data_IF_017350899877
#
_entry.id   IF_017350899877
#
_cell.length_a   1.000
_cell.length_b   1.000
_cell.length_c   1.000
_cell.angle_alpha   90.00
_cell.angle_beta   90.00
_cell.angle_gamma   90.00
#
_symmetry.space_group_name_H-M   'P 1'
#
loop_
_entity.id
_entity.type
_entity.pdbx_description
1 polymer ?
#
# COMPACT_ATOMS: atom_id res chain seq x y z
N UNK A 1 -8.77 -3.59 40.08
CA UNK A 1 -9.76 -2.49 39.69
C UNK A 1 -9.82 -1.17 38.64
N UNK A 2 -8.86 -0.24 39.33
CA UNK A 2 -8.56 0.74 38.97
C UNK A 2 -7.03 -0.04 37.56
N UNK A 3 -5.82 -0.72 37.78
CA UNK A 3 -5.36 -1.18 37.06
C UNK A 3 -5.82 -1.95 35.98
N UNK A 4 -7.21 -2.76 36.11
CA UNK A 4 -7.81 -3.98 35.11
C UNK A 4 -8.52 -2.77 33.86
N UNK A 5 -8.84 -1.56 34.58
CA UNK A 5 -9.43 -0.55 33.70
C UNK A 5 -8.53 0.02 32.69
N UNK A 6 -7.31 0.00 33.11
CA UNK A 6 -6.02 0.66 32.35
C UNK A 6 -5.67 -0.38 31.07
N UNK A 7 -5.62 -1.79 31.22
CA UNK A 7 -5.67 -2.71 30.60
C UNK A 7 -6.48 -2.95 29.20
N UNK A 8 -7.63 -2.82 29.62
CA UNK A 8 -8.15 -2.54 28.69
C UNK A 8 -9.00 -1.82 27.72
N UNK A 9 -8.15 -0.31 27.91
CA UNK A 9 -8.49 0.82 27.04
C UNK A 9 -7.23 1.30 26.23
N UNK A 10 -5.94 0.13 26.37
CA UNK A 10 -4.86 -0.40 25.35
C UNK A 10 -5.02 -1.33 23.88
N UNK A 11 -5.86 -2.01 23.91
CA UNK A 11 -6.27 -2.25 23.29
C UNK A 11 -7.17 -2.19 21.77
N UNK A 12 -7.58 -0.56 21.90
CA UNK A 12 -8.63 -0.35 21.00
C UNK A 12 -7.71 0.34 19.94
N UNK A 13 -6.64 0.50 19.66
CA UNK A 13 -5.95 1.06 18.35
C UNK A 13 -5.32 -0.04 17.51
N UNK A 14 -6.56 -1.02 16.98
CA UNK A 14 -6.69 -1.68 15.62
C UNK A 14 -7.10 -0.77 14.68
N UNK A 15 -5.77 -0.47 13.72
CA UNK A 15 -5.69 0.13 12.44
C UNK A 15 -6.12 -0.57 11.61
N UNK A 16 -7.48 0.20 11.43
CA UNK A 16 -8.57 -0.41 10.21
C UNK A 16 -7.44 -0.15 8.95
N UNK A 17 -7.13 -1.16 8.35
CA UNK A 17 -5.99 -1.89 7.50
C UNK A 17 -7.50 -1.68 5.97
N UNK A 18 -8.19 -0.88 5.64
CA UNK A 18 -9.09 -1.24 4.37
C UNK A 18 -8.18 -1.64 3.23
N UNK A 19 -8.25 -2.47 2.85
CA UNK A 19 -8.08 -3.21 1.40
C UNK A 19 -8.09 -1.88 0.54
N UNK A 20 -6.96 -1.98 -0.39
CA UNK A 20 -6.42 -1.46 -1.38
C UNK A 20 -7.40 -1.52 -2.31
N UNK A 21 -8.26 -0.61 -3.13
CA UNK A 21 -9.52 -1.20 -4.49
C UNK A 21 -8.17 -0.65 -5.42
N UNK A 22 -8.10 -1.77 -6.58
CA UNK A 22 -6.72 -2.34 -7.36
C UNK A 22 -7.33 -1.70 -8.41
N UNK A 23 -8.61 -1.62 -8.93
CA UNK A 23 -9.00 -0.63 -10.20
C UNK A 23 -8.76 0.52 -10.18
N UNK A 24 -9.53 0.97 -8.94
CA UNK A 24 -8.79 2.72 -8.61
C UNK A 24 -7.60 3.07 -8.97
N UNK A 25 -6.56 1.89 -8.18
CA UNK A 25 -5.40 2.06 -8.61
C UNK A 25 -4.96 1.51 -9.67
N UNK A 26 -5.30 0.96 -10.75
CA UNK A 26 -4.21 1.06 -12.03
C UNK A 26 -4.81 2.25 -12.93
N UNK A 27 -5.88 2.68 -12.53
CA UNK A 27 -6.08 4.04 -13.08
C UNK A 27 -5.30 5.24 -13.00
N UNK A 28 -5.01 5.18 -11.79
CA UNK A 28 -4.30 6.30 -11.14
C UNK A 28 -2.66 6.03 -11.45
N UNK A 29 -2.36 4.65 -11.73
CA UNK A 29 -1.13 4.38 -12.55
C UNK A 29 -0.38 4.81 -13.73
N UNK A 30 -1.99 5.06 -14.63
CA UNK A 30 -1.49 5.66 -16.01
C UNK A 30 -0.39 6.38 -16.37
N UNK A 31 -0.08 7.03 -15.36
CA UNK A 31 1.00 8.38 -15.71
C UNK A 31 2.54 7.17 -15.49
N UNK A 32 2.48 6.72 -14.58
CA UNK A 32 3.64 5.78 -14.12
C UNK A 32 3.97 4.95 -14.73
N UNK A 33 3.09 4.61 -15.56
CA UNK A 33 3.41 3.77 -16.88
C UNK A 33 4.16 4.25 -18.09
N UNK A 34 4.75 5.66 -18.43
CA UNK A 34 5.81 6.39 -19.17
C UNK A 34 6.88 5.76 -19.04
N UNK A 35 7.19 5.49 -17.59
CA UNK A 35 8.61 5.28 -16.83
C UNK A 35 8.84 3.87 -16.81
N UNK A 36 7.68 2.82 -16.42
CA UNK A 36 7.88 1.62 -15.48
C UNK A 36 7.52 0.93 -15.95
N UNK A 37 6.91 1.18 -17.56
CA UNK A 37 6.12 -0.01 -18.35
C UNK A 37 4.40 -0.05 -17.84
N UNK A 38 3.72 -0.51 -18.73
CA UNK A 38 2.03 -1.01 -18.56
C UNK A 38 1.96 -2.00 -17.23
N UNK A 39 2.51 -2.71 -17.45
CA UNK A 39 2.51 -4.03 -16.17
C UNK A 39 3.63 -3.37 -15.23
N UNK A 40 4.39 -2.04 -14.37
CA UNK A 40 5.34 -2.22 -13.82
C UNK A 40 6.63 -2.82 -13.69
N UNK A 41 6.60 -3.26 -15.24
CA UNK A 41 8.19 -3.58 -15.81
C UNK A 41 8.48 -2.80 -16.32
N UNK A 42 9.47 -2.00 -16.22
CA UNK A 42 10.23 -1.23 -17.23
C UNK A 42 11.44 -2.13 -18.40
N UNK A 43 11.04 -1.52 -19.46
CA UNK A 43 12.18 -1.60 -20.64
C UNK A 43 13.52 -0.71 -20.88
N UNK A 44 13.43 0.14 -19.74
CA UNK A 44 14.70 1.28 -19.39
C UNK A 44 15.29 1.04 -17.89
N UNK A 45 16.64 0.26 -18.29
CA UNK A 45 17.34 0.08 -17.09
C UNK A 45 17.57 0.67 -15.84
N UNK A 46 17.68 1.93 -16.08
CA UNK A 46 17.32 2.55 -15.22
C UNK A 46 16.56 3.02 -14.91
N UNK A 47 14.94 2.70 -15.00
CA UNK A 47 13.55 3.08 -14.13
C UNK A 47 13.50 1.52 -13.73
N UNK A 48 13.40 1.71 -12.16
CA UNK A 48 13.12 0.06 -11.77
C UNK A 48 11.84 -0.53 -11.71
N UNK A 49 11.33 -1.81 -11.22
CA UNK A 49 10.63 -2.74 -11.73
C UNK A 49 9.55 -2.00 -10.51
N UNK A 50 8.60 -1.65 -10.50
CA UNK A 50 7.55 -1.29 -9.53
C UNK A 50 6.34 -2.74 -9.36
N UNK A 51 6.68 -3.52 -10.19
CA UNK A 51 5.60 -5.10 -10.47
C UNK A 51 5.87 -5.53 -8.66
N UNK A 52 5.05 -6.21 -8.05
CA UNK A 52 5.73 -6.51 -7.11
C UNK A 52 6.01 -6.41 -5.61
N UNK A 53 5.99 -4.77 -6.07
CA UNK A 53 6.59 -3.70 -4.59
C UNK A 53 4.70 -3.87 -3.80
N UNK A 54 5.24 -4.13 -2.51
CA UNK A 54 4.70 -4.01 -1.31
C UNK A 54 4.76 -2.38 -1.12
N UNK A 55 3.10 -1.93 -0.22
CA UNK A 55 2.99 -0.56 0.53
C UNK A 55 3.79 -0.74 1.59
N UNK A 56 4.23 0.17 1.77
CA UNK A 56 5.32 0.82 2.78
C UNK A 56 4.45 -0.08 4.25
#
# INVERSE_FOLDING_TARGET
>A
MKKTAVLLMAGLMVTSAFAADIEAGKAKAATCAACHGQNGISMVPMYPNLAGQKAP
#
